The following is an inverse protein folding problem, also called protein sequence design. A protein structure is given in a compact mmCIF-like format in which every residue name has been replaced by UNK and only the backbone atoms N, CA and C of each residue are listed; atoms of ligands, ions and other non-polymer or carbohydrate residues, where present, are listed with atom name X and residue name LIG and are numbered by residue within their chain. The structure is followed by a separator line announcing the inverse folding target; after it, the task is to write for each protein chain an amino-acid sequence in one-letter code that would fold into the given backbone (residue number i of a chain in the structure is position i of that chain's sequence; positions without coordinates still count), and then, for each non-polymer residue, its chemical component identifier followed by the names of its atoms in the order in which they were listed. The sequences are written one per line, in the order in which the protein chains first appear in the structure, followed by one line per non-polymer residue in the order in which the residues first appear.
data_IF_153165494672
#
_entry.id   IF_153165494672
#
_cell.length_a   1.000
_cell.length_b   1.000
_cell.length_c   1.000
_cell.angle_alpha   90.00
_cell.angle_beta   90.00
_cell.angle_gamma   90.00
#
_symmetry.space_group_name_H-M   'P 1'
#
loop_
_entity.id
_entity.type
_entity.pdbx_description
1 polymer ?
#
# COMPACT_ATOMS: atom_id res chain seq x y z
N UNK A 1 0.19 18.64 6.87
CA UNK A 1 1.17 19.62 7.68
C UNK A 1 0.45 20.67 7.68
N UNK A 2 0.67 21.95 8.64
CA UNK A 2 0.23 23.29 8.66
C UNK A 2 1.07 23.87 7.63
N UNK A 3 0.69 24.79 6.60
CA UNK A 3 1.33 25.51 5.69
C UNK A 3 2.38 26.64 6.47
N UNK A 4 1.95 26.52 7.40
CA UNK A 4 3.14 27.26 8.39
C UNK A 4 4.49 26.46 9.21
N UNK A 5 4.53 25.52 8.62
CA UNK A 5 5.68 24.47 8.98
C UNK A 5 6.10 24.21 7.72
N UNK A 6 8.05 24.52 8.16
CA UNK A 6 8.56 23.88 7.15
C UNK A 6 8.93 22.31 7.05
N UNK A 7 8.17 21.39 5.78
CA UNK A 7 8.50 20.78 5.52
C UNK A 7 9.44 20.31 4.35
N UNK A 8 10.03 19.19 4.07
CA UNK A 8 10.84 18.63 3.00
C UNK A 8 9.69 17.30 2.82
N UNK A 9 9.74 17.05 1.62
CA UNK A 9 9.39 15.49 1.27
C UNK A 9 10.60 14.79 0.23
N UNK A 10 11.84 13.80 0.70
CA UNK A 10 12.37 13.17 -0.01
C UNK A 10 11.85 12.16 -1.08
N UNK A 11 12.32 12.53 -1.85
CA UNK A 11 11.59 11.91 -3.39
C UNK A 11 9.82 11.85 -3.65
N UNK A 12 9.52 12.45 -2.53
CA UNK A 12 8.03 12.44 -2.56
C UNK A 12 7.56 11.28 -1.48
N UNK A 13 8.14 10.05 -1.03
CA UNK A 13 7.92 9.20 -0.47
C UNK A 13 7.54 9.71 1.41
N UNK A 14 7.54 10.97 1.96
CA UNK A 14 7.21 10.73 3.16
C UNK A 14 7.73 12.13 3.90
N UNK A 15 7.19 12.84 4.68
CA UNK A 15 7.49 14.26 4.83
C UNK A 15 8.78 13.98 6.45
N UNK A 16 9.56 15.04 6.06
CA UNK A 16 10.48 15.46 7.51
C UNK A 16 9.83 17.12 7.63
N UNK A 17 9.53 17.29 8.84
CA UNK A 17 9.76 18.42 9.47
C UNK A 17 11.15 19.23 9.72
N UNK A 18 11.50 20.56 9.50
CA UNK A 18 12.87 20.95 10.27
C UNK A 18 12.49 21.88 10.83
N UNK A 19 12.99 21.87 11.74
CA UNK A 19 13.32 22.60 13.18
C UNK A 19 14.64 23.54 12.58
N UNK A 20 15.86 23.19 11.95
CA UNK A 20 16.84 23.60 11.48
C UNK A 20 17.60 23.57 10.19
N UNK A 21 18.05 23.80 9.35
CA UNK A 21 19.12 23.32 8.02
C UNK A 21 18.99 21.81 7.81
N UNK A 22 19.65 21.09 8.94
CA UNK A 22 20.13 20.29 8.87
C UNK A 22 20.01 18.56 9.53
N UNK A 23 19.10 19.24 10.62
CA UNK A 23 18.12 18.05 11.24
C UNK A 23 16.46 18.51 11.13
N UNK A 24 16.06 17.02 10.55
CA UNK A 24 14.77 16.92 10.56
C UNK A 24 14.45 15.81 11.50
N UNK A 25 12.99 16.11 11.64
CA UNK A 25 12.12 15.08 12.87
C UNK A 25 11.02 14.14 11.59
N UNK A 26 10.21 13.53 11.81
CA UNK A 26 8.96 12.83 11.50
C UNK A 26 7.72 13.91 11.90
N UNK A 27 6.50 14.83 11.26
CA UNK A 27 5.26 14.55 11.63
C UNK A 27 5.44 14.42 12.59
N UNK A 28 4.59 14.94 13.61
CA UNK A 28 3.58 14.65 14.43
C UNK A 28 2.51 14.35 14.11
N UNK A 29 1.54 13.54 14.60
CA UNK A 29 0.19 13.23 13.96
C UNK A 29 -0.86 12.67 14.87
N UNK A 30 -1.76 12.93 15.37
CA UNK A 30 -3.24 12.84 15.94
C UNK A 30 -3.69 11.63 15.09
N UNK A 31 -4.64 10.95 15.73
CA UNK A 31 -6.00 10.32 15.16
C UNK A 31 -7.45 10.99 15.17
N UNK A 32 -7.62 11.15 14.22
CA UNK A 32 -8.93 12.42 13.94
C UNK A 32 -10.29 11.26 13.79
N UNK A 33 -9.96 9.86 14.25
CA UNK A 33 -11.28 8.93 14.15
C UNK A 33 -11.97 8.94 12.92
N UNK A 34 -11.69 9.89 11.73
CA UNK A 34 -12.25 9.45 10.69
C UNK A 34 -11.41 8.42 9.68
N UNK A 35 -12.55 7.49 8.95
CA UNK A 35 -12.09 6.59 7.95
C UNK A 35 -11.89 6.88 6.52
N UNK A 36 -10.46 7.18 5.73
CA UNK A 36 -10.22 7.37 4.87
C UNK A 36 -10.33 6.22 3.51
N UNK A 37 -11.18 6.14 2.53
CA UNK A 37 -11.34 5.14 2.28
C UNK A 37 -10.88 5.45 0.52
N UNK A 38 -9.51 4.34 0.18
CA UNK A 38 -8.93 4.61 -1.21
C UNK A 38 -9.59 3.89 -1.96
N UNK A 39 -9.69 4.22 -3.88
CA UNK A 39 -10.49 3.47 -4.54
C UNK A 39 -9.31 3.81 -5.63
N UNK A 40 -8.92 2.80 -6.23
CA UNK A 40 -8.37 2.57 -7.63
C UNK A 40 -8.35 2.15 -8.38
N UNK A 41 -8.06 2.64 -9.92
CA UNK A 41 -8.39 2.03 -10.47
C UNK A 41 -6.90 0.77 -10.93
N UNK A 42 -6.95 -0.42 -10.85
CA UNK A 42 -5.94 -1.83 -11.57
C UNK A 42 -6.05 -1.51 -12.86
N UNK A 43 -5.05 -1.62 -13.47
CA UNK A 43 -4.62 -1.82 -14.77
C UNK A 43 -5.26 -3.32 -15.23
N UNK A 44 -5.07 -3.44 -16.39
CA UNK A 44 -5.05 -4.87 -16.68
C UNK A 44 -3.75 -5.83 -16.67
N UNK A 45 -3.75 -6.87 -17.34
CA UNK A 45 -2.41 -7.66 -16.88
C UNK A 45 -1.67 -7.68 -17.82
N UNK A 46 -2.57 -7.18 -18.80
CA UNK A 46 -1.77 -7.25 -20.15
C UNK A 46 -0.94 -5.70 -20.79
N UNK A 47 -1.64 -4.68 -20.19
CA UNK A 47 -1.45 -3.16 -19.95
C UNK A 47 -0.70 -3.12 -19.10
N UNK A 48 -0.02 -3.90 -17.67
CA UNK A 48 1.15 -3.99 -16.33
C UNK A 48 2.15 -4.47 -17.63
N UNK A 49 1.94 -5.57 -18.18
CA UNK A 49 3.37 -6.08 -18.73
C UNK A 49 3.88 -5.45 -19.89
N UNK A 50 2.60 -4.86 -20.62
CA UNK A 50 2.87 -3.89 -21.72
C UNK A 50 3.80 -2.86 -21.15
N UNK A 51 3.77 -1.86 -20.16
CA UNK A 51 3.94 -1.28 -19.57
C UNK A 51 5.51 -1.54 -19.18
N UNK A 52 5.41 -2.48 -18.68
CA UNK A 52 6.65 -3.34 -17.74
C UNK A 52 7.74 -3.48 -19.24
N UNK A 53 7.46 -4.06 -20.40
CA UNK A 53 8.30 -4.54 -21.72
C UNK A 53 8.50 -2.72 -21.81
N UNK A 54 7.87 -2.18 -22.17
CA UNK A 54 8.35 -0.53 -22.51
C UNK A 54 9.01 0.15 -21.90
N UNK A 55 8.83 -0.32 -20.54
CA UNK A 55 9.90 1.10 -19.46
C UNK A 55 10.59 0.42 -18.89
N UNK A 56 10.61 -0.56 -18.68
CA UNK A 56 11.71 -1.17 -17.62
C UNK A 56 13.74 -1.21 -17.94
N UNK A 57 13.36 -1.08 -19.66
CA UNK A 57 14.80 -0.80 -20.47
C UNK A 57 15.26 0.30 -20.12
N UNK A 58 14.60 1.76 -19.57
CA UNK A 58 15.39 2.72 -19.43
C UNK A 58 16.06 2.57 -17.84
N UNK A 59 15.51 1.88 -16.96
CA UNK A 59 15.97 1.41 -15.79
C UNK A 59 17.43 0.31 -15.58
N UNK A 60 17.46 -0.34 -16.87
CA UNK A 60 18.30 -1.47 -16.65
C UNK A 60 17.75 -2.64 -16.62
N UNK A 61 16.62 -2.77 -16.46
CA UNK A 61 16.43 -3.96 -16.11
C UNK A 61 14.96 -4.68 -17.22
N UNK A 62 15.24 -5.67 -17.16
CA UNK A 62 14.87 -7.29 -18.06
C UNK A 62 13.54 -7.21 -17.57
N UNK A 63 12.15 -7.08 -18.19
CA UNK A 63 10.89 -6.97 -18.07
C UNK A 63 10.68 -8.56 -17.45
N UNK A 64 10.04 -8.62 -16.04
CA UNK A 64 9.33 -9.60 -15.36
C UNK A 64 7.86 -9.42 -15.77
N UNK A 65 7.17 -10.68 -16.61
CA UNK A 65 5.92 -10.62 -16.34
C UNK A 65 5.09 -10.86 -15.10
N UNK A 66 4.34 -10.11 -14.77
CA UNK A 66 3.14 -9.99 -13.74
C UNK A 66 2.30 -10.89 -13.84
N UNK A 67 2.03 -11.45 -13.32
CA UNK A 67 0.73 -12.55 -12.91
C UNK A 67 0.14 -12.18 -11.74
N UNK A 68 -1.54 -11.21 -11.82
CA UNK A 68 -1.93 -10.57 -10.52
C UNK A 68 -2.55 -12.03 -9.57
N UNK A 69 -2.44 -13.65 -9.73
CA UNK A 69 -3.05 -14.32 -9.35
C UNK A 69 -1.68 -14.97 -8.64
N UNK A 70 -0.55 -14.83 -8.77
CA UNK A 70 0.76 -14.72 -7.88
C UNK A 70 0.76 -14.13 -6.51
N UNK A 71 -0.09 -13.94 -5.55
CA UNK A 71 -0.05 -13.05 -4.36
C UNK A 71 -0.54 -14.27 -3.53
N UNK A 72 -0.14 -13.33 -1.83
CA UNK A 72 -0.46 -14.25 -1.17
C UNK A 72 -2.23 -13.36 -0.79
N UNK A 73 -3.42 -14.91 -0.74
CA UNK A 73 -4.69 -14.30 -0.78
C UNK A 73 -4.73 -14.46 0.95
N UNK A 74 -3.68 -14.66 2.07
CA UNK A 74 -4.14 -14.48 3.24
C UNK A 74 -4.19 -12.76 3.84
N UNK A 75 -3.24 -12.02 2.98
CA UNK A 75 -3.42 -10.64 3.08
C UNK A 75 -4.74 -10.00 2.70
N UNK A 76 -5.46 -10.36 1.62
CA UNK A 76 -6.59 -10.36 1.22
C UNK A 76 -7.86 -10.55 1.30
N UNK A 77 -8.28 -9.83 2.04
CA UNK A 77 -9.35 -9.93 2.35
C UNK A 77 -10.98 -9.58 1.79
N UNK A 78 -12.36 -10.06 1.97
CA UNK A 78 -13.54 -9.85 1.74
C UNK A 78 -14.12 -8.38 2.52
N UNK A 79 -14.35 -7.40 1.93
CA UNK A 79 -14.39 -6.00 2.45
C UNK A 79 -16.11 -6.21 2.91
N UNK A 80 -16.47 -6.58 4.23
CA UNK A 80 -17.42 -6.45 5.15
C UNK A 80 -18.46 -5.14 6.01
N UNK A 81 -17.45 -4.03 5.58
CA UNK A 81 -17.86 -2.47 6.03
C UNK A 81 -18.72 -2.24 4.79
N UNK A 82 -19.20 -0.36 4.97
CA UNK A 82 -20.03 0.09 4.07
C UNK A 82 -19.35 1.05 3.40
N UNK A 83 -19.52 0.81 1.90
CA UNK A 83 -19.08 1.93 1.34
C UNK A 83 -19.83 3.01 1.12
N UNK A 84 -18.97 4.46 1.47
CA UNK A 84 -19.91 5.73 0.52
C UNK A 84 -21.17 5.41 -0.24
N UNK A 85 -21.98 6.29 0.05
CA UNK A 85 -23.05 6.20 -1.31
C UNK A 85 -22.49 7.15 -2.79
N UNK A 86 -21.99 7.59 -2.53
CA UNK A 86 -21.27 8.57 -4.17
C UNK A 86 -20.36 6.98 -4.76
N UNK A 87 -20.56 5.49 -4.16
CA UNK A 87 -19.02 5.01 -4.82
C UNK A 87 -20.22 3.78 -4.99
N UNK A 88 -21.42 4.18 -5.16
CA UNK A 88 -22.18 3.13 -5.52
C UNK A 88 -22.45 2.72 -6.72
N UNK A 89 -22.20 3.65 -7.59
CA UNK A 89 -22.51 3.83 -9.36
C UNK A 89 -20.96 2.87 -9.48
N UNK A 90 -20.18 3.92 -8.92
CA UNK A 90 -18.72 2.99 -9.48
C UNK A 90 -18.90 1.63 -9.24
N UNK A 91 -19.11 1.37 -7.96
CA UNK A 91 -19.05 -0.51 -7.78
C UNK A 91 -20.01 -1.78 -8.88
N UNK A 92 -20.92 -1.07 -9.47
CA UNK A 92 -22.01 -1.57 -9.97
C UNK A 92 -21.33 -2.66 -11.50
N UNK A 93 -20.41 -2.16 -11.83
CA UNK A 93 -19.63 -3.01 -12.85
C UNK A 93 -18.58 -3.47 -12.32
N UNK A 94 -18.65 -4.38 -11.28
CA UNK A 94 -17.72 -5.39 -10.78
C UNK A 94 -17.23 -6.62 -11.37
N UNK A 95 -16.38 -7.12 -11.48
CA UNK A 95 -16.53 -8.85 -12.33
C UNK A 95 -16.47 -9.47 -11.32
N UNK A 96 -16.43 -9.55 -9.93
CA UNK A 96 -16.69 -10.37 -8.97
C UNK A 96 -15.63 -10.55 -7.68
N UNK A 97 -15.54 -11.64 -6.74
CA UNK A 97 -14.49 -11.61 -5.92
C UNK A 97 -13.24 -11.80 -6.28
N UNK A 98 -12.02 -11.52 -6.31
CA UNK A 98 -10.83 -11.70 -6.76
C UNK A 98 -10.64 -12.94 -5.63
N UNK A 99 -9.83 -13.54 -6.66
CA UNK A 99 -9.22 -15.14 -5.96
C UNK A 99 -7.58 -15.38 -6.13
N UNK A 100 -6.86 -15.24 -5.90
CA UNK A 100 -5.48 -15.79 -6.15
C UNK A 100 -5.49 -17.25 -6.45
N UNK A 101 -4.33 -17.43 -6.98
CA UNK A 101 -4.16 -19.19 -7.29
C UNK A 101 -3.79 -19.74 -6.00
N UNK A 102 -4.22 -20.45 -5.52
CA UNK A 102 -3.99 -22.32 -5.12
C UNK A 102 -3.41 -22.51 -5.03
N UNK A 103 -2.56 -23.00 -5.48
CA UNK A 103 -0.88 -23.43 -6.27
C UNK A 103 0.23 -22.63 -5.75
N UNK A 104 -0.61 -21.38 -5.97
CA UNK A 104 1.03 -20.32 -5.76
C UNK A 104 1.49 -20.31 -4.67
N UNK A 105 2.97 -20.63 -4.98
CA UNK A 105 4.32 -21.03 -3.42
C UNK A 105 4.46 -19.74 -2.92
N UNK A 106 4.60 -19.80 -1.78
CA UNK A 106 5.19 -18.28 -1.11
C UNK A 106 6.50 -17.69 -1.20
N UNK A 107 6.74 -16.71 -1.31
CA UNK A 107 8.23 -16.09 -1.09
C UNK A 107 8.64 -16.39 0.32
N UNK A 108 10.00 -16.49 0.47
CA UNK A 108 10.98 -15.70 1.99
C UNK A 108 9.68 -15.08 2.43
N UNK A 109 10.10 -14.17 1.50
CA UNK A 109 9.25 -11.97 2.00
C UNK A 109 8.25 -12.26 2.77
N UNK A 110 6.97 -13.27 1.50
CA UNK A 110 5.68 -12.95 2.01
C UNK A 110 5.48 -14.31 3.68
N UNK A 111 6.07 -15.26 3.38
CA UNK A 111 6.48 -16.37 4.69
C UNK A 111 6.54 -15.34 5.74
N UNK A 112 7.34 -14.30 5.75
CA UNK A 112 8.18 -12.96 7.26
C UNK A 112 6.91 -12.34 7.24
N UNK A 113 6.41 -11.92 6.27
CA UNK A 113 5.18 -11.04 6.74
C UNK A 113 4.27 -11.99 7.32
N UNK A 114 3.83 -13.03 7.00
CA UNK A 114 2.55 -13.87 7.98
C UNK A 114 2.92 -14.02 9.06
N UNK A 115 4.34 -14.60 9.18
CA UNK A 115 4.68 -14.46 10.78
C UNK A 115 4.75 -12.65 11.57
N UNK A 116 5.26 -12.16 11.07
CA UNK A 116 4.89 -10.64 11.97
C UNK A 116 3.44 -10.20 11.88
N UNK A 117 2.68 -10.80 10.94
CA UNK A 117 1.07 -10.29 11.54
C UNK A 117 0.06 -10.93 12.44
N UNK A 118 0.75 -12.44 12.33
CA UNK A 118 0.95 -13.16 13.52
C UNK A 118 1.11 -12.51 14.85
N UNK A 119 2.50 -12.30 14.97
CA UNK A 119 3.06 -11.64 16.28
C UNK A 119 2.32 -10.37 16.27
N UNK A 120 1.74 -9.30 15.39
CA UNK A 120 1.16 -8.02 15.71
C UNK A 120 0.05 -8.97 16.72
N UNK A 121 -0.76 -9.81 16.11
CA UNK A 121 -2.28 -9.99 16.83
C UNK A 121 -1.69 -10.06 17.85
N UNK A 122 -0.74 -11.32 18.28
CA UNK A 122 -0.57 -11.93 19.95
C UNK A 122 0.03 -11.00 20.98
N UNK A 123 0.60 -9.98 20.03
CA UNK A 123 1.41 -8.79 21.43
C UNK A 123 0.87 -7.74 21.03
N UNK A 124 -0.70 -7.32 20.73
CA UNK A 124 -0.84 -6.27 20.40
C UNK A 124 0.05 -4.89 19.61
N UNK A 125 0.93 -5.49 19.06
CA UNK A 125 1.78 -4.47 18.53
C UNK A 125 1.84 -4.12 17.02
N UNK A 126 2.28 -2.67 16.34
CA UNK A 126 2.48 -2.42 15.04
C UNK A 126 3.79 -2.57 14.78
N UNK A 127 3.91 -3.30 13.85
CA UNK A 127 5.53 -3.46 13.28
C UNK A 127 5.34 -2.50 12.01
N UNK A 128 4.13 -1.92 11.85
CA UNK A 128 4.40 -1.79 10.68
C UNK A 128 5.32 -0.20 10.64
N UNK A 129 5.97 -0.18 9.25
CA UNK A 129 6.93 1.26 9.16
C UNK A 129 6.23 2.53 9.39
N UNK A 130 6.30 3.29 9.92
CA UNK A 130 5.27 4.88 9.91
C UNK A 130 6.71 6.10 10.02
N UNK A 131 5.94 7.04 9.04
CA UNK A 131 6.71 8.02 8.62
C UNK A 131 6.04 9.10 9.31
N UNK A 132 5.71 9.29 10.86
CA UNK A 132 5.18 10.17 11.27
C UNK A 132 5.14 9.07 13.14
N UNK A 133 5.03 10.77 13.98
CA UNK A 133 4.91 10.40 15.85
C UNK A 133 4.03 10.37 15.93
N UNK A 134 3.10 9.04 16.22
CA UNK A 134 1.79 9.48 17.14
C UNK A 134 1.85 10.32 18.43
N UNK A 135 1.17 11.52 18.17
CA UNK A 135 0.82 12.28 19.81
C UNK A 135 -0.68 12.40 20.07
#
# INVERSE_FOLDING_TARGET
IKNSIRSYAPDGLFWLILDSNKKGRYPRAKKTGVTCCHYGWVRSEEEMNLKASKVQKYWGYNPVKVDYTQIDQSIIKKFKGTHPKVMKEWLNNDQGLYQADSKYKLTKKQKKHRMMIKLEKFFGLDLSKKHYKLV
#
